data_IF_154231499944
#
_entry.id   IF_154231499944
#
_cell.length_a   1.000
_cell.length_b   1.000
_cell.length_c   1.000
_cell.angle_alpha   90.00
_cell.angle_beta   90.00
_cell.angle_gamma   90.00
#
_symmetry.space_group_name_H-M   'P 1'
#
loop_
_entity.id
_entity.type
_entity.pdbx_description
1 polymer ?
#
# COMPACT_ATOMS: atom_id res chain seq x y z
N UNK A 1 22.64 -6.25 -76.75
CA UNK A 1 22.94 -7.08 -75.82
C UNK A 1 22.12 -5.89 -74.77
N UNK A 2 20.76 -5.61 -74.60
CA UNK A 2 19.99 -5.30 -73.57
C UNK A 2 20.40 -5.15 -72.29
N UNK A 3 21.23 -4.73 -71.45
CA UNK A 3 20.73 -4.99 -69.87
C UNK A 3 20.39 -3.39 -69.35
N UNK A 4 19.35 -3.23 -68.61
CA UNK A 4 18.92 -2.11 -67.62
C UNK A 4 19.32 -2.08 -66.46
N UNK A 5 20.14 -1.54 -65.77
CA UNK A 5 19.77 -1.41 -64.84
C UNK A 5 19.11 0.45 -64.03
N UNK A 6 18.08 0.53 -63.58
CA UNK A 6 17.42 1.36 -62.68
C UNK A 6 18.13 2.52 -62.05
N UNK A 7 17.09 3.62 -62.08
CA UNK A 7 17.31 4.52 -61.87
C UNK A 7 17.22 5.02 -60.45
N UNK A 8 18.60 5.50 -59.76
CA UNK A 8 18.13 6.03 -58.14
C UNK A 8 16.80 7.24 -58.02
N UNK A 9 16.19 6.90 -57.27
CA UNK A 9 15.09 8.03 -57.12
C UNK A 9 15.76 8.40 -55.89
N UNK A 10 15.91 9.95 -55.67
CA UNK A 10 15.59 10.56 -54.87
C UNK A 10 15.07 11.24 -54.13
N UNK A 11 14.29 10.26 -53.41
CA UNK A 11 13.71 10.47 -52.85
C UNK A 11 14.03 11.95 -51.36
N UNK A 12 13.87 13.37 -51.81
CA UNK A 12 13.85 14.43 -51.46
C UNK A 12 12.13 14.41 -50.77
N UNK A 13 11.57 13.98 -49.93
CA UNK A 13 10.10 14.00 -49.32
C UNK A 13 10.00 14.46 -47.54
N UNK A 14 10.20 15.63 -47.49
CA UNK A 14 9.67 16.50 -46.53
C UNK A 14 9.63 15.43 -44.60
N UNK A 15 10.18 16.13 -43.80
CA UNK A 15 10.26 16.57 -42.89
C UNK A 15 9.05 17.45 -42.58
N UNK A 16 7.90 16.22 -42.18
CA UNK A 16 6.96 16.29 -41.06
C UNK A 16 6.78 15.50 -39.77
N UNK A 17 7.76 15.82 -39.08
CA UNK A 17 7.43 15.38 -37.64
C UNK A 17 6.64 15.62 -37.39
N UNK A 18 5.98 14.38 -37.26
CA UNK A 18 4.36 14.40 -36.52
C UNK A 18 4.87 14.29 -34.76
N UNK A 19 5.31 15.33 -34.65
CA UNK A 19 5.51 15.47 -32.59
C UNK A 19 4.65 16.28 -32.42
N UNK A 20 3.72 14.79 -32.50
CA UNK A 20 2.60 15.12 -30.92
C UNK A 20 3.40 14.47 -29.97
N UNK A 21 3.84 15.85 -29.48
CA UNK A 21 4.79 15.93 -28.24
C UNK A 21 3.62 15.96 -27.06
N UNK A 22 2.99 14.42 -27.37
CA UNK A 22 2.00 14.69 -25.86
C UNK A 22 2.90 15.45 -24.06
N UNK A 23 2.21 16.35 -24.11
CA UNK A 23 3.23 17.05 -23.17
C UNK A 23 2.91 16.38 -21.74
N UNK A 24 3.47 15.61 -21.19
CA UNK A 24 3.41 14.51 -19.75
C UNK A 24 3.49 16.28 -18.82
N UNK A 25 2.20 16.59 -18.43
CA UNK A 25 2.36 17.85 -17.37
C UNK A 25 2.84 16.80 -16.15
N UNK A 26 4.00 16.62 -15.50
CA UNK A 26 3.82 15.70 -13.74
C UNK A 26 3.62 17.01 -12.99
N UNK A 27 2.37 16.98 -12.11
CA UNK A 27 2.68 17.77 -10.87
C UNK A 27 3.19 16.89 -9.57
N UNK A 28 3.97 17.44 -9.01
CA UNK A 28 4.45 17.25 -7.43
C UNK A 28 3.21 16.56 -6.87
N UNK A 29 3.49 15.40 -6.18
CA UNK A 29 2.52 14.92 -5.04
C UNK A 29 2.48 15.19 -4.19
N UNK A 30 1.43 16.50 -3.78
CA UNK A 30 1.12 17.57 -2.85
C UNK A 30 1.19 16.80 -1.19
N UNK A 31 1.26 15.50 -1.17
CA UNK A 31 1.19 14.56 0.01
C UNK A 31 -0.02 15.19 0.95
N UNK A 32 -1.49 15.53 0.61
CA UNK A 32 -2.58 16.05 1.43
C UNK A 32 -2.54 15.20 2.74
N UNK A 33 -3.13 15.39 3.37
CA UNK A 33 -3.77 14.14 4.95
C UNK A 33 -5.24 14.44 4.65
N UNK A 34 -5.93 15.58 4.46
CA UNK A 34 -7.59 15.54 4.55
C UNK A 34 -8.04 16.76 3.53
N UNK A 35 -9.00 16.17 3.07
CA UNK A 35 -9.79 17.07 2.07
C UNK A 35 -11.33 17.78 3.08
N UNK A 36 -11.02 18.95 2.98
CA UNK A 36 -12.29 19.44 3.55
C UNK A 36 -13.31 20.10 2.56
N UNK A 37 -14.70 19.93 2.43
CA UNK A 37 -15.75 20.33 1.67
C UNK A 37 -16.82 21.52 3.13
N UNK A 38 -16.66 22.73 2.43
CA UNK A 38 -17.48 23.69 2.88
C UNK A 38 -18.31 24.24 2.29
N UNK A 39 -19.87 24.43 2.54
CA UNK A 39 -20.65 25.39 1.70
C UNK A 39 -20.86 26.43 1.82
N UNK A 40 -20.69 27.16 1.06
CA UNK A 40 -20.90 28.32 1.43
C UNK A 40 -22.15 29.29 0.11
N UNK A 41 -23.22 29.22 1.01
CA UNK A 41 -24.18 29.77 -0.09
C UNK A 41 -24.94 28.75 -1.11
N UNK A 42 -24.29 28.98 -2.29
CA UNK A 42 -24.12 28.08 -4.05
C UNK A 42 -23.60 27.22 -3.76
N UNK A 43 -22.12 27.89 -3.38
CA UNK A 43 -20.35 27.29 -3.70
C UNK A 43 -20.27 26.27 -2.89
N UNK A 44 -19.75 25.15 -3.76
CA UNK A 44 -19.03 24.11 -2.68
C UNK A 44 -17.40 24.29 -2.94
N UNK A 45 -16.69 24.50 -1.56
CA UNK A 45 -15.36 25.02 -1.99
C UNK A 45 -14.94 23.84 -1.10
N UNK A 46 -14.02 23.32 -2.13
CA UNK A 46 -13.04 21.94 -1.55
C UNK A 46 -11.11 22.41 -0.89
N UNK A 47 -11.12 22.43 -0.16
CA UNK A 47 -9.79 22.80 0.35
C UNK A 47 -8.90 21.30 1.00
N UNK A 48 -7.65 21.39 0.28
CA UNK A 48 -6.60 20.26 0.73
C UNK A 48 -5.94 21.13 1.85
N UNK A 49 -6.02 19.95 3.42
CA UNK A 49 -5.86 20.79 4.50
C UNK A 49 -4.02 19.88 4.72
N UNK A 50 -2.95 20.44 5.34
CA UNK A 50 -2.19 19.67 5.47
C UNK A 50 -2.06 19.44 7.34
N UNK A 51 -2.57 18.48 7.89
CA UNK A 51 -2.78 17.98 9.69
C UNK A 51 -1.82 17.19 9.90
N UNK A 52 -0.90 18.00 10.77
CA UNK A 52 0.09 16.96 11.53
C UNK A 52 -0.29 15.94 11.91
N UNK A 53 0.10 14.76 12.25
CA UNK A 53 -0.05 13.68 13.01
C UNK A 53 0.02 13.85 14.38
N UNK A 54 -1.07 13.55 15.24
CA UNK A 54 -0.75 13.17 16.74
C UNK A 54 0.16 12.70 17.23
N UNK A 55 0.18 11.91 16.13
CA UNK A 55 1.63 11.05 17.02
C UNK A 55 2.89 11.30 16.74
N UNK A 56 3.61 12.09 16.27
CA UNK A 56 4.92 12.70 15.33
C UNK A 56 6.01 12.69 16.72
N UNK A 57 5.08 12.83 17.95
CA UNK A 57 6.36 12.71 19.23
C UNK A 57 6.95 11.14 19.74
N UNK A 58 5.70 10.81 19.23
CA UNK A 58 5.68 8.69 19.66
C UNK A 58 6.43 8.21 18.90
N UNK A 59 6.84 8.67 17.81
CA UNK A 59 7.26 7.81 16.45
C UNK A 59 8.40 6.79 16.82
N UNK A 60 8.71 5.59 16.85
CA UNK A 60 9.91 4.75 16.74
C UNK A 60 10.85 5.33 16.12
N UNK A 61 12.09 6.13 16.46
CA UNK A 61 13.54 5.97 15.71
C UNK A 61 13.91 4.88 15.73
N UNK A 62 13.58 4.44 14.59
CA UNK A 62 14.42 2.76 14.19
C UNK A 62 15.98 3.43 14.23
N UNK A 63 16.40 3.42 15.50
CA UNK A 63 17.97 3.81 15.07
C UNK A 63 19.15 2.43 15.52
N UNK A 64 19.43 1.73 14.52
CA UNK A 64 20.20 0.88 14.42
C UNK A 64 21.04 1.32 13.06
N UNK A 65 21.97 1.54 12.82
CA UNK A 65 23.30 1.16 13.79
C UNK A 65 24.35 2.91 14.12
N UNK A 66 24.46 3.37 14.80
CA UNK A 66 25.25 4.38 15.35
C UNK A 66 26.50 4.34 15.77
N UNK A 67 26.61 2.72 15.22
CA UNK A 67 28.15 2.04 16.09
C UNK A 67 29.22 1.59 14.63
N UNK A 68 27.95 1.75 13.30
CA UNK A 68 29.14 1.18 12.35
C UNK A 68 28.36 2.32 10.82
N UNK A 69 28.68 3.83 10.41
CA UNK A 69 28.10 4.52 9.34
C UNK A 69 28.20 3.69 8.47
N UNK A 70 28.78 2.44 8.08
CA UNK A 70 29.09 2.00 6.54
C UNK A 70 28.44 0.70 6.27
N UNK A 71 27.90 0.27 7.38
CA UNK A 71 26.69 -0.83 7.87
C UNK A 71 25.35 -0.61 7.83
N UNK A 72 24.76 0.67 7.48
CA UNK A 72 23.23 0.65 7.62
C UNK A 72 23.05 0.16 6.09
N UNK A 73 22.14 -1.90 6.83
CA UNK A 73 21.13 -2.55 5.90
C UNK A 73 19.88 -1.41 6.38
N UNK A 74 19.24 -0.57 5.80
CA UNK A 74 17.80 -0.59 6.13
C UNK A 74 16.75 -1.21 6.39
N UNK A 75 16.67 -1.92 7.47
CA UNK A 75 16.05 -2.62 8.28
C UNK A 75 14.83 -1.96 8.38
N UNK A 76 13.58 -2.34 8.25
CA UNK A 76 12.67 -1.97 8.77
C UNK A 76 12.23 -1.83 10.00
N UNK A 77 11.32 -1.05 10.56
CA UNK A 77 11.15 -0.70 11.96
C UNK A 77 10.97 -2.33 12.86
N UNK A 78 9.76 -2.95 12.18
CA UNK A 78 9.65 -4.04 12.71
C UNK A 78 10.68 -5.49 12.61
N UNK A 79 11.25 -5.36 11.24
CA UNK A 79 12.51 -5.88 11.92
C UNK A 79 13.17 -5.57 12.85
N UNK A 80 13.66 -4.24 13.10
CA UNK A 80 14.64 -3.67 14.22
C UNK A 80 14.50 -4.16 15.32
N UNK A 81 13.02 -3.81 15.80
CA UNK A 81 12.18 -3.82 17.22
C UNK A 81 11.71 -5.02 17.17
N UNK A 82 12.33 -6.26 16.61
CA UNK A 82 11.87 -7.73 16.39
C UNK A 82 10.92 -8.14 17.16
N UNK A 83 9.77 -7.56 17.45
CA UNK A 83 8.42 -7.73 17.55
C UNK A 83 7.73 -9.14 17.32
N UNK A 84 7.26 -10.10 18.58
CA UNK A 84 6.20 -10.98 17.79
C UNK A 84 4.84 -10.75 17.59
N UNK A 85 4.27 -10.02 16.75
CA UNK A 85 3.19 -9.60 16.59
C UNK A 85 2.21 -10.98 16.34
N UNK A 86 0.79 -10.64 16.80
CA UNK A 86 0.08 -11.70 16.75
C UNK A 86 -1.44 -10.95 16.73
N UNK A 87 -2.03 -11.99 16.02
CA UNK A 87 -3.88 -10.96 15.35
C UNK A 87 -4.37 -10.33 16.49
N UNK A 88 -4.26 -11.03 17.70
CA UNK A 88 -4.70 -10.10 19.13
C UNK A 88 -4.51 -8.72 19.13
N UNK A 89 -3.49 -8.26 18.34
CA UNK A 89 -2.70 -6.98 18.84
C UNK A 89 -2.90 -6.11 18.43
N UNK A 90 -3.95 -5.52 18.52
CA UNK A 90 -5.00 -4.51 17.25
C UNK A 90 -4.48 -3.75 17.79
N UNK A 91 -3.82 -2.91 18.62
CA UNK A 91 -2.93 -1.72 19.36
C UNK A 91 -1.53 -1.30 18.07
N UNK A 92 -1.56 -2.74 17.91
CA UNK A 92 0.02 -2.54 16.73
C UNK A 92 -0.76 -2.75 15.30
N UNK A 93 -1.76 -3.46 15.05
CA UNK A 93 -1.91 -3.81 13.57
C UNK A 93 -2.95 -2.77 13.46
N UNK A 94 -3.63 -2.10 13.93
CA UNK A 94 -4.36 -0.66 13.86
C UNK A 94 -3.88 1.00 13.37
N UNK A 95 -2.38 0.76 13.46
CA UNK A 95 -0.96 1.47 12.94
C UNK A 95 -1.08 1.38 11.41
N UNK A 96 -1.31 -0.06 10.80
CA UNK A 96 -1.30 0.00 9.13
C UNK A 96 -2.18 0.11 8.36
N UNK A 97 -3.53 0.65 8.78
CA UNK A 97 -4.77 0.42 8.41
C UNK A 97 -5.51 2.03 8.85
N UNK A 98 -6.22 2.26 7.42
CA UNK A 98 -6.71 3.30 7.53
C UNK A 98 -8.29 3.08 8.41
N UNK A 99 -9.03 4.67 8.21
CA UNK A 99 -10.20 5.21 8.94
C UNK A 99 -10.83 3.33 8.35
N UNK A 100 -11.13 3.57 6.96
CA UNK A 100 -12.28 2.22 6.82
C UNK A 100 -11.96 1.29 6.25
N UNK A 101 -10.45 0.58 7.74
CA UNK A 101 -10.63 -0.72 7.34
C UNK A 101 -9.45 -1.71 5.98
N UNK A 102 -9.31 -0.74 5.60
CA UNK A 102 -8.23 -1.25 4.32
C UNK A 102 -7.00 -0.95 4.82
N UNK A 103 -5.63 -1.57 4.30
CA UNK A 103 -4.09 -1.61 4.54
C UNK A 103 -3.14 -0.62 3.90
N UNK A 104 -2.99 -0.06 4.65
CA UNK A 104 -1.99 1.01 4.53
C UNK A 104 -1.27 -0.01 3.25
N UNK A 105 -0.70 0.90 1.73
CA UNK A 105 0.30 0.76 1.05
C UNK A 105 1.59 0.87 1.36
N UNK A 106 3.08 -0.15 0.92
CA UNK A 106 3.67 -0.26 1.28
C UNK A 106 4.86 0.65 1.25
N UNK A 107 4.72 1.38 0.16
CA UNK A 107 5.81 2.78 0.14
C UNK A 107 5.55 3.70 1.19
N UNK A 108 4.20 3.61 2.12
CA UNK A 108 3.90 4.46 3.02
C UNK A 108 3.82 4.02 4.67
N UNK A 109 3.80 2.92 4.68
CA UNK A 109 4.33 1.97 6.14
C UNK A 109 5.95 2.02 5.71
N UNK A 110 6.36 1.93 4.88
CA UNK A 110 8.04 1.33 5.19
C UNK A 110 8.27 -0.09 5.13
N UNK A 111 7.73 -0.96 5.26
CA UNK A 111 8.15 -2.03 5.84
C UNK A 111 8.57 -2.63 4.53
N UNK A 112 9.54 -3.90 4.94
CA UNK A 112 9.70 -5.07 4.21
C UNK A 112 9.28 -5.63 3.81
N UNK A 113 8.76 -5.91 2.23
CA UNK A 113 8.01 -6.71 1.52
C UNK A 113 7.56 -8.33 2.61
N UNK A 114 8.20 -8.63 2.96
CA UNK A 114 8.14 -10.21 4.13
C UNK A 114 7.35 -9.46 5.02
N UNK A 115 7.58 -8.18 5.51
CA UNK A 115 6.26 -8.23 7.16
C UNK A 115 5.19 -7.19 6.62
N UNK A 116 5.16 -6.61 5.45
CA UNK A 116 4.05 -5.74 4.89
C UNK A 116 2.48 -7.23 4.80
N UNK A 117 3.60 -8.23 4.41
CA UNK A 117 2.77 -9.20 4.15
C UNK A 117 2.33 -10.16 4.86
N UNK A 118 2.87 -10.23 6.09
CA UNK A 118 2.85 -10.66 7.84
C UNK A 118 1.79 -9.93 7.83
N UNK A 119 1.86 -8.81 8.28
CA UNK A 119 0.65 -7.79 8.60
C UNK A 119 -0.17 -7.38 7.65
N UNK A 120 -0.37 -7.90 6.67
CA UNK A 120 -1.87 -7.71 6.15
C UNK A 120 -2.55 -9.06 6.17
N UNK A 121 -1.64 -10.19 6.43
CA UNK A 121 -2.45 -11.74 6.94
C UNK A 121 -2.69 -11.56 8.47
N UNK A 122 -2.38 -10.83 9.23
CA UNK A 122 -3.04 -10.92 10.66
C UNK A 122 -3.87 -9.98 11.02
N UNK A 123 -3.49 -8.44 10.19
CA UNK A 123 -5.06 -7.29 9.63
C UNK A 123 -6.12 -8.33 9.44
N UNK A 124 -6.00 -9.17 8.63
CA UNK A 124 -7.11 -9.76 8.08
C UNK A 124 -7.83 -10.89 8.96
N UNK A 125 -6.63 -11.23 9.46
CA UNK A 125 -7.33 -12.35 10.73
C UNK A 125 -8.38 -11.74 11.85
N UNK A 126 -7.55 -10.27 12.08
CA UNK A 126 -7.96 -9.79 13.13
C UNK A 126 -9.78 -9.21 13.04
N UNK A 127 -9.39 -8.32 12.00
CA UNK A 127 -10.97 -8.40 10.84
C UNK A 127 -12.21 -9.09 11.10
N UNK A 128 -11.60 -10.66 10.23
CA UNK A 128 -12.57 -11.72 10.79
C UNK A 128 -12.81 -12.53 11.74
N UNK A 129 -12.10 -12.11 12.75
CA UNK A 129 -11.99 -12.51 13.79
C UNK A 129 -12.56 -11.20 15.40
N UNK A 130 -13.71 -10.36 14.20
CA UNK A 130 -14.35 -9.49 14.66
C UNK A 130 -13.32 -8.19 15.96
N UNK A 131 -12.02 -8.28 16.15
CA UNK A 131 -11.36 -7.79 16.70
C UNK A 131 -11.04 -6.05 16.23
N UNK A 132 -11.64 -5.41 14.88
CA UNK A 132 -11.22 -4.27 14.51
C UNK A 132 -12.59 -3.58 14.43
N UNK A 133 -13.70 -3.86 14.33
CA UNK A 133 -14.94 -3.80 14.29
C UNK A 133 -15.12 -1.80 14.10
N UNK A 134 -14.25 -1.37 14.95
CA UNK A 134 -14.22 0.46 15.00
C UNK A 134 -13.89 0.76 13.42
N UNK A 135 -12.77 0.28 12.77
CA UNK A 135 -12.65 0.75 11.45
C UNK A 135 -13.30 0.04 10.05
N UNK A 136 -14.21 -0.43 10.37
CA UNK A 136 -15.04 -0.79 8.91
C UNK A 136 -15.71 0.13 8.41
N UNK A 137 -16.07 0.45 7.43
CA UNK A 137 -16.86 1.25 6.74
C UNK A 137 -18.42 1.00 6.98
N UNK A 138 -18.75 2.68 6.57
CA UNK A 138 -19.77 2.41 7.46
C UNK A 138 -21.25 1.77 7.00
N UNK A 139 -21.37 1.15 6.15
CA UNK A 139 -22.03 0.17 5.07
C UNK A 139 -22.26 -1.08 5.58
N UNK A 140 -21.09 -1.51 6.82
CA UNK A 140 -20.91 -2.77 6.96
C UNK A 140 -21.66 -2.72 8.41
N UNK A 141 -22.26 -3.92 8.22
CA UNK A 141 -23.21 -4.41 9.77
C UNK A 141 -22.10 -4.95 10.59
N UNK A 142 -21.87 -3.82 11.72
CA UNK A 142 -20.99 -4.05 12.90
C UNK A 142 -21.97 -5.28 13.88
N UNK A 143 -22.98 -5.62 14.10
CA UNK A 143 -23.65 -6.70 14.74
C UNK A 143 -23.53 -7.59 13.54
N UNK A 144 -22.86 -8.75 14.37
CA UNK A 144 -22.59 -10.33 14.04
C UNK A 144 -23.70 -10.72 13.42
N UNK A 145 -24.84 -10.87 14.14
CA UNK A 145 -26.33 -11.34 13.71
C UNK A 145 -26.72 -10.92 12.46
N UNK A 146 -26.45 -10.10 11.77
CA UNK A 146 -26.96 -9.49 10.66
C UNK A 146 -26.04 -9.51 9.50
N UNK A 147 -24.77 -10.42 9.63
CA UNK A 147 -23.96 -10.44 8.40
C UNK A 147 -24.51 -11.90 8.01
N UNK A 148 -24.21 -12.13 6.45
CA UNK A 148 -24.80 -13.35 5.74
C UNK A 148 -23.29 -14.50 6.12
N UNK A 149 -24.54 -15.83 5.95
CA UNK A 149 -24.15 -16.66 6.25
C UNK A 149 -22.80 -16.74 7.09
N UNK A 150 -22.00 -18.19 7.30
CA UNK A 150 -20.92 -18.13 7.82
C UNK A 150 -20.45 -17.07 8.93
N UNK A 151 -20.16 -15.96 8.78
CA UNK A 151 -19.49 -14.68 9.22
C UNK A 151 -20.33 -14.22 10.32
N UNK A 152 -21.29 -14.83 10.67
CA UNK A 152 -22.29 -14.31 11.60
C UNK A 152 -21.62 -15.09 12.86
N UNK A 153 -20.73 -16.24 12.83
CA UNK A 153 -20.32 -17.01 13.80
C UNK A 153 -19.08 -16.30 14.20
N UNK A 154 -18.24 -16.71 15.53
CA UNK A 154 -17.27 -16.63 16.16
C UNK A 154 -15.99 -17.16 14.96
N UNK A 155 -14.92 -16.48 14.74
CA UNK A 155 -13.92 -17.14 14.59
C UNK A 155 -12.41 -16.28 14.98
N UNK A 156 -11.43 -17.79 15.02
CA UNK A 156 -10.81 -17.52 15.57
C UNK A 156 -9.49 -18.46 14.92
N UNK A 157 -7.93 -17.80 14.90
CA UNK A 157 -6.91 -18.05 14.35
C UNK A 157 -5.83 -18.45 14.64
N UNK A 158 -5.48 -19.67 14.48
CA UNK A 158 -3.73 -19.93 15.03
C UNK A 158 -2.89 -20.03 13.94
N UNK A 159 -2.06 -18.50 14.49
CA UNK A 159 -0.63 -17.79 14.04
C UNK A 159 -0.18 -19.10 13.43
N UNK A 160 0.27 -20.00 13.57
CA UNK A 160 1.11 -21.24 13.69
C UNK A 160 1.25 -21.52 12.66
N UNK A 161 -0.11 -21.44 11.95
CA UNK A 161 -0.30 -22.38 10.68
C UNK A 161 -0.09 -21.49 9.61
N UNK A 162 0.03 -20.41 9.64
CA UNK A 162 -0.19 -19.10 8.60
C UNK A 162 1.25 -18.76 7.62
N UNK A 163 1.78 -18.68 8.79
CA UNK A 163 3.07 -18.35 8.73
C UNK A 163 4.34 -19.19 7.41
N UNK A 164 4.21 -19.02 5.96
CA UNK A 164 5.24 -20.02 4.99
C UNK A 164 7.01 -19.73 5.74
N UNK A 165 7.24 -20.51 6.02
CA UNK A 165 9.06 -20.38 6.42
C UNK A 165 9.21 -19.57 5.13
N UNK A 166 8.94 -19.36 3.91
CA UNK A 166 10.04 -18.75 2.74
C UNK A 166 8.69 -18.25 1.95
N UNK A 167 8.74 -17.09 1.22
CA UNK A 167 8.27 -16.48 0.24
C UNK A 167 7.78 -17.47 -1.01
N UNK A 168 6.82 -18.32 -1.56
CA UNK A 168 6.39 -18.67 -2.62
C UNK A 168 7.21 -18.19 -3.71
N UNK A 169 8.11 -18.39 -4.47
CA UNK A 169 8.71 -18.22 -5.85
C UNK A 169 7.52 -18.38 -7.35
N UNK A 170 7.50 -17.64 -8.12
CA UNK A 170 6.42 -18.01 -9.27
C UNK A 170 7.06 -19.76 -9.66
N UNK A 171 8.55 -20.46 -9.32
CA UNK A 171 8.54 -21.70 -9.78
C UNK A 171 7.93 -22.45 -9.28
N UNK A 172 7.26 -22.81 -7.53
CA UNK A 172 6.81 -22.74 -6.63
C UNK A 172 5.25 -23.28 -6.49
N UNK A 173 4.83 -22.58 -7.71
CA UNK A 173 3.44 -22.68 -8.11
C UNK A 173 2.90 -24.29 -8.38
N UNK A 174 3.95 -24.76 -9.45
CA UNK A 174 3.81 -25.95 -9.76
C UNK A 174 3.73 -27.20 -9.32
N UNK A 175 4.99 -27.01 -7.78
CA UNK A 175 5.12 -28.24 -7.16
C UNK A 175 3.89 -28.49 -6.02
N UNK A 176 2.96 -29.20 -6.27
CA UNK A 176 1.61 -29.71 -5.09
C UNK A 176 1.58 -30.85 -5.55
#
# INVERSE_FOLDING_TARGET
MSFLTRTGYSFAKNTILSTSLRSISTTKQLRLKELREHKEGSSLVVEGVTVPSPRTELLIRAVNNQENPHQCKDTCYMCALNLDVKHTDVLILSQFVRTDGCMLPRRITGLCQRQQKKIGKLVTMAQKAGLMINLTPAYCHKDPKKRYGFKKFNTYFDEKTIFMKRIPKPTDRFER
#
